data_IF_040222223453
#
_entry.id   IF_040222223453
#
_cell.length_a   1.000
_cell.length_b   1.000
_cell.length_c   1.000
_cell.angle_alpha   90.00
_cell.angle_beta   90.00
_cell.angle_gamma   90.00
#
_symmetry.space_group_name_H-M   'P 1'
#
loop_
_entity.id
_entity.type
_entity.pdbx_description
1 polymer ?
#
# COMPACT_ATOMS: atom_id res chain seq x y z
N UNK A 1 26.46 -1.23 -17.54
CA UNK A 1 26.62 0.28 -17.49
C UNK A 1 25.69 0.75 -16.79
N UNK A 2 25.92 0.62 -15.26
CA UNK A 2 25.17 1.49 -13.81
C UNK A 2 24.13 2.17 -14.17
N UNK A 3 23.04 1.22 -13.89
CA UNK A 3 21.70 2.43 -13.57
C UNK A 3 21.75 2.80 -12.19
N UNK A 4 21.98 4.21 -12.26
CA UNK A 4 21.54 4.97 -10.93
C UNK A 4 20.07 4.78 -10.37
N UNK A 5 20.43 3.98 -9.35
CA UNK A 5 18.85 3.67 -8.42
C UNK A 5 18.37 4.82 -8.66
N UNK A 6 17.95 5.47 -9.05
CA UNK A 6 16.99 6.47 -8.88
C UNK A 6 15.53 6.03 -7.96
N UNK A 7 15.25 6.33 -7.03
CA UNK A 7 14.62 5.63 -5.86
C UNK A 7 13.37 5.63 -6.61
N UNK A 8 12.55 4.78 -6.01
CA UNK A 8 11.29 4.26 -7.20
C UNK A 8 9.86 5.38 -6.85
N UNK A 9 10.13 6.11 -5.98
CA UNK A 9 9.32 7.22 -6.59
C UNK A 9 9.41 7.81 -7.40
N UNK A 10 11.03 7.91 -7.66
CA UNK A 10 11.50 9.08 -8.37
C UNK A 10 11.01 8.88 -9.98
N UNK A 11 11.16 7.76 -9.97
CA UNK A 11 10.33 6.99 -11.33
C UNK A 11 8.92 7.29 -11.61
N UNK A 12 8.03 6.74 -10.42
CA UNK A 12 6.45 7.56 -10.34
C UNK A 12 6.73 8.60 -11.03
N UNK A 13 7.17 9.56 -10.10
CA UNK A 13 7.22 11.31 -10.50
C UNK A 13 7.36 11.62 -12.05
N UNK A 14 8.27 10.58 -12.33
CA UNK A 14 9.02 11.38 -13.76
C UNK A 14 8.61 10.23 -14.92
N UNK A 15 7.78 9.45 -14.46
CA UNK A 15 7.03 8.26 -15.72
C UNK A 15 5.50 8.41 -15.76
N UNK A 16 5.04 8.35 -14.79
CA UNK A 16 3.78 8.49 -14.66
C UNK A 16 2.77 9.63 -15.24
N UNK A 17 2.13 9.16 -16.39
CA UNK A 17 1.29 10.37 -17.06
C UNK A 17 -0.03 10.41 -16.15
N UNK A 18 -0.89 11.47 -16.21
CA UNK A 18 -1.81 11.79 -15.49
C UNK A 18 -2.36 10.93 -13.98
N UNK A 19 -1.16 11.36 -12.97
CA UNK A 19 -1.10 10.65 -11.37
C UNK A 19 -1.82 12.44 -11.25
N UNK A 20 -2.79 11.67 -9.90
CA UNK A 20 -3.47 12.62 -9.30
C UNK A 20 -2.79 12.83 -7.69
N UNK A 21 -2.21 13.40 -6.96
CA UNK A 21 -1.80 13.39 -5.82
C UNK A 21 -2.39 13.90 -4.91
N UNK A 22 -2.26 13.39 -3.58
CA UNK A 22 -2.51 14.19 -2.32
C UNK A 22 -2.50 15.41 -2.19
N UNK A 23 -3.00 16.06 -1.44
CA UNK A 23 -2.60 17.24 -0.54
C UNK A 23 -1.61 16.84 0.99
N UNK A 24 -1.13 17.85 1.44
CA UNK A 24 -0.18 17.19 2.70
C UNK A 24 -1.53 17.71 3.71
N UNK A 25 -2.23 18.44 3.64
CA UNK A 25 -3.61 18.72 4.36
C UNK A 25 -4.53 17.61 4.11
N UNK A 26 -4.69 16.59 3.00
CA UNK A 26 -5.33 15.48 3.01
C UNK A 26 -4.90 14.18 3.63
N UNK A 27 -3.35 14.23 3.65
CA UNK A 27 -2.67 13.26 4.19
C UNK A 27 -2.50 13.54 5.61
N UNK A 28 -2.67 14.54 5.92
CA UNK A 28 -2.93 15.03 7.56
C UNK A 28 -4.55 14.84 7.98
N UNK A 29 -5.46 14.85 7.21
CA UNK A 29 -6.84 14.48 7.64
C UNK A 29 -7.06 12.66 7.41
N UNK A 30 -6.07 12.33 6.66
CA UNK A 30 -6.52 10.65 6.98
C UNK A 30 -6.00 10.53 8.24
N UNK A 31 -4.47 10.86 8.61
CA UNK A 31 -4.08 10.06 9.74
C UNK A 31 -4.69 10.92 10.91
N UNK A 32 -5.44 12.11 10.92
CA UNK A 32 -5.98 12.44 12.18
C UNK A 32 -7.25 11.57 11.92
N UNK A 33 -7.69 11.06 10.88
CA UNK A 33 -9.49 10.23 10.64
C UNK A 33 -8.94 8.82 11.54
N UNK A 34 -7.62 8.30 11.31
CA UNK A 34 -7.15 6.81 11.40
C UNK A 34 -6.98 6.93 13.10
N UNK A 35 -6.54 8.01 13.18
CA UNK A 35 -5.00 8.18 14.99
C UNK A 35 -4.21 7.80 14.81
N UNK A 36 -3.12 7.51 13.23
CA UNK A 36 -2.41 7.18 12.46
C UNK A 36 -1.35 8.21 12.58
N UNK A 37 0.19 7.57 12.69
CA UNK A 37 1.06 8.19 11.38
C UNK A 37 1.71 7.54 10.63
N UNK A 38 1.49 8.39 9.61
CA UNK A 38 2.05 7.20 7.95
C UNK A 38 3.19 7.42 8.37
N UNK A 39 4.21 6.54 7.35
CA UNK A 39 5.41 6.20 6.98
C UNK A 39 6.20 7.40 6.21
N UNK A 40 7.39 8.36 6.18
CA UNK A 40 7.65 8.74 5.11
C UNK A 40 7.16 8.45 3.81
N UNK A 41 8.07 7.32 3.73
CA UNK A 41 8.16 6.48 2.08
C UNK A 41 6.19 6.89 1.59
N UNK A 42 5.45 6.46 2.40
CA UNK A 42 3.89 6.34 2.21
C UNK A 42 3.35 7.67 2.07
N UNK A 43 3.61 8.64 2.74
CA UNK A 43 3.45 9.84 2.44
C UNK A 43 3.90 10.46 1.44
N UNK A 44 4.92 10.35 0.86
CA UNK A 44 5.48 10.46 -0.63
C UNK A 44 4.86 9.83 -2.27
N UNK A 45 4.38 8.48 -1.74
CA UNK A 45 3.62 8.16 -2.78
C UNK A 45 2.22 8.70 -2.56
N UNK A 46 1.27 9.20 -1.60
CA UNK A 46 0.56 10.10 -1.72
C UNK A 46 0.22 11.32 -2.27
N UNK A 47 1.51 11.65 -1.68
CA UNK A 47 1.45 13.20 -2.77
C UNK A 47 2.25 12.98 -4.11
N UNK A 48 2.47 11.78 -4.97
CA UNK A 48 2.66 11.48 -6.32
C UNK A 48 1.41 11.27 -6.79
N UNK A 49 0.66 9.87 -6.37
CA UNK A 49 -0.31 9.05 -6.92
C UNK A 49 -1.56 8.78 -6.00
N UNK A 50 -1.93 9.54 -4.91
CA UNK A 50 -3.00 9.36 -3.95
C UNK A 50 -4.21 9.35 -3.99
N UNK A 51 -4.73 10.22 -5.45
CA UNK A 51 -5.66 10.04 -5.82
C UNK A 51 -6.21 9.30 -7.07
N UNK A 52 -5.14 8.89 -8.03
CA UNK A 52 -4.93 7.65 -9.04
C UNK A 52 -3.23 8.09 -9.88
N UNK A 53 -3.61 6.72 -10.46
CA UNK A 53 -2.69 7.18 -12.02
C UNK A 53 -3.37 6.27 -12.56
N UNK A 54 -3.29 6.59 -13.69
CA UNK A 54 -4.34 6.10 -15.15
C UNK A 54 -4.11 4.92 -15.23
N UNK A 55 -3.37 4.19 -15.65
CA UNK A 55 -2.75 2.45 -15.88
C UNK A 55 -2.38 2.00 -14.35
N UNK A 56 -1.09 2.50 -13.95
CA UNK A 56 -0.70 2.24 -12.66
C UNK A 56 -1.67 1.77 -11.48
N UNK A 57 -1.74 0.32 -10.87
CA UNK A 57 -2.57 -0.18 -10.15
C UNK A 57 -3.95 -0.09 -10.44
N UNK A 58 -4.60 0.09 -12.05
CA UNK A 58 -5.63 0.02 -12.36
C UNK A 58 -6.67 -1.11 -11.95
N UNK A 59 -7.68 -1.23 -11.20
CA UNK A 59 -7.93 -2.33 -10.61
C UNK A 59 -7.92 -3.08 -9.23
N UNK A 60 -7.01 -2.46 -8.74
CA UNK A 60 -6.37 -2.34 -7.12
C UNK A 60 -7.11 -1.27 -6.05
N UNK A 61 -7.72 -1.84 -5.25
CA UNK A 61 -8.04 -0.69 -4.32
C UNK A 61 -7.20 0.13 -3.11
N UNK A 62 -6.38 0.87 -3.59
CA UNK A 62 -5.03 1.01 -2.87
C UNK A 62 -5.08 3.13 -3.18
N UNK A 63 -5.85 3.73 -4.25
CA UNK A 63 -5.95 5.00 -3.64
C UNK A 63 -6.50 5.41 -2.39
N UNK A 64 -6.20 7.24 -2.34
CA UNK A 64 -6.99 7.94 -0.99
C UNK A 64 -8.21 7.65 -0.56
N UNK A 65 -9.19 7.20 -1.62
CA UNK A 65 -10.30 7.46 -1.40
C UNK A 65 -11.00 5.85 -0.64
N UNK A 66 -10.33 5.17 -1.15
CA UNK A 66 -10.38 3.66 -0.02
C UNK A 66 -9.63 3.32 0.97
N UNK A 67 -8.57 4.54 1.41
CA UNK A 67 -8.09 3.72 2.17
C UNK A 67 -8.65 3.53 3.92
N UNK A 68 -9.80 4.16 4.39
CA UNK A 68 -10.17 4.08 5.24
C UNK A 68 -11.43 2.78 5.53
N UNK A 69 -11.57 2.35 4.45
CA UNK A 69 -12.38 1.53 3.84
C UNK A 69 -11.45 0.37 3.91
N UNK A 70 -10.50 0.25 3.56
CA UNK A 70 -9.53 -0.78 3.78
C UNK A 70 -9.29 -1.64 5.02
N UNK A 71 -9.32 -0.48 5.59
CA UNK A 71 -9.04 -1.08 7.43
C UNK A 71 -9.94 -1.85 7.74
N UNK A 72 -11.25 -1.47 7.41
CA UNK A 72 -12.49 -2.01 7.70
C UNK A 72 -12.82 -3.13 7.21
N UNK A 73 -12.90 -3.42 5.78
CA UNK A 73 -12.87 -5.09 4.74
C UNK A 73 -11.71 -5.44 4.89
N UNK A 74 -10.62 -5.45 5.38
CA UNK A 74 -9.27 -6.45 6.12
C UNK A 74 -10.01 -7.14 6.99
N UNK A 75 -10.21 -6.18 8.17
CA UNK A 75 -11.03 -6.69 9.56
C UNK A 75 -12.17 -7.57 8.92
N UNK A 76 -12.93 -7.13 8.52
CA UNK A 76 -14.06 -8.12 8.10
C UNK A 76 -13.71 -9.45 7.25
N UNK A 77 -12.73 -9.18 6.10
CA UNK A 77 -12.25 -10.33 5.55
C UNK A 77 -11.57 -11.22 6.48
N UNK A 78 -10.78 -11.24 7.35
CA UNK A 78 -9.99 -11.90 8.68
C UNK A 78 -11.24 -12.54 9.34
N UNK A 79 -12.50 -12.07 9.94
CA UNK A 79 -13.57 -12.84 10.49
C UNK A 79 -14.11 -14.17 9.74
N UNK A 80 -14.39 -13.34 8.30
CA UNK A 80 -15.49 -14.09 6.93
C UNK A 80 -14.36 -15.48 7.12
N UNK A 81 -13.05 -15.19 6.42
CA UNK A 81 -12.64 -16.49 6.23
C UNK A 81 -12.00 -17.05 7.45
N UNK A 82 -12.64 -16.76 8.94
CA UNK A 82 -12.16 -17.41 9.97
C UNK A 82 -10.46 -17.36 10.52
N UNK A 83 -10.20 -16.81 10.10
CA UNK A 83 -8.78 -16.20 10.26
C UNK A 83 -8.07 -16.60 11.95
N UNK A 84 -6.88 -17.08 12.57
CA UNK A 84 -6.31 -17.12 13.37
C UNK A 84 -5.70 -15.99 13.52
N UNK A 85 -5.56 -14.76 13.08
CA UNK A 85 -4.68 -14.16 13.11
C UNK A 85 -5.68 -12.97 12.65
N UNK A 86 -5.48 -11.42 13.61
CA UNK A 86 -5.89 -10.35 13.55
C UNK A 86 -5.38 -9.54 13.10
N UNK A 87 -5.42 -8.59 12.19
CA UNK A 87 -4.78 -6.74 12.38
C UNK A 87 -4.07 -6.57 13.84
N UNK A 88 -2.96 -6.73 13.78
CA UNK A 88 -2.61 -5.32 15.14
C UNK A 88 -2.55 -4.31 14.93
N UNK A 89 -2.55 -3.85 15.87
CA UNK A 89 -3.50 -2.08 16.24
C UNK A 89 -2.71 -1.04 15.66
N UNK A 90 -0.92 -1.29 15.37
CA UNK A 90 -0.74 0.03 14.35
C UNK A 90 -0.15 -0.81 12.85
N UNK A 91 -0.93 -1.90 12.34
CA UNK A 91 -1.30 -2.36 11.08
C UNK A 91 -2.16 -0.98 10.09
N UNK A 92 -1.94 -0.54 9.08
CA UNK A 92 -2.21 0.23 8.27
C UNK A 92 -2.63 -0.41 6.70
N UNK A 93 -3.45 -0.89 6.09
CA UNK A 93 -4.17 -1.43 5.04
C UNK A 93 -4.19 -0.67 3.99
N UNK A 94 -3.05 -1.04 2.93
CA UNK A 94 -2.77 -0.31 1.68
C UNK A 94 -3.25 -0.11 0.78
N UNK A 95 -3.38 -1.55 0.34
CA UNK A 95 -3.37 -2.28 -0.84
C UNK A 95 -4.84 -3.60 -1.04
N UNK A 96 -5.68 -3.72 -1.58
CA UNK A 96 -6.39 -4.90 -1.29
C UNK A 96 -6.51 -5.15 -3.26
N UNK A 97 -6.55 -6.38 -3.45
CA UNK A 97 -7.09 -7.20 -4.62
C UNK A 97 -8.29 -7.84 -4.56
N UNK A 98 -9.69 -7.44 -5.47
CA UNK A 98 -10.67 -7.59 -5.32
C UNK A 98 -11.55 -8.26 -4.00
N UNK A 99 -10.79 -7.97 -2.67
CA UNK A 99 -11.67 -8.22 -1.46
C UNK A 99 -11.06 -9.46 -1.06
N UNK A 100 -10.54 -10.42 -1.44
CA UNK A 100 -9.84 -11.47 -0.99
C UNK A 100 -8.42 -11.55 -1.05
N UNK A 101 -7.89 -10.82 -0.63
CA UNK A 101 -6.42 -10.49 -0.49
C UNK A 101 -5.84 -8.59 -0.42
N UNK A 102 -4.95 -8.54 0.92
CA UNK A 102 -4.70 -7.53 0.95
C UNK A 102 -3.19 -7.34 1.49
N UNK A 103 -2.42 -6.18 1.57
CA UNK A 103 -1.01 -6.07 1.94
C UNK A 103 -1.36 -4.38 2.90
N UNK A 104 -0.26 -4.86 3.91
CA UNK A 104 -0.50 -3.82 5.32
C UNK A 104 1.37 -3.28 5.48
N UNK A 105 1.48 -2.33 6.36
CA UNK A 105 2.79 -2.15 6.92
C UNK A 105 1.85 -1.94 8.21
N UNK A 106 3.22 -2.05 9.09
CA UNK A 106 3.14 -1.50 10.90
C UNK A 106 3.38 0.14 10.99
N UNK A 107 2.64 1.00 11.23
CA UNK A 107 3.03 1.90 11.81
C UNK A 107 4.49 2.55 12.65
N UNK A 108 4.61 1.30 12.92
CA UNK A 108 5.70 1.29 14.51
C UNK A 108 7.12 1.02 13.86
N UNK A 109 7.46 0.37 12.49
CA UNK A 109 8.40 -0.31 11.72
C UNK A 109 9.05 0.73 11.34
N UNK A 110 9.06 1.78 11.22
CA UNK A 110 10.16 3.04 10.95
C UNK A 110 9.28 3.62 8.83
N UNK A 111 10.03 4.59 8.46
CA UNK A 111 9.82 5.37 7.61
C UNK A 111 9.71 4.64 6.21
N UNK A 112 10.41 3.25 6.15
CA UNK A 112 9.93 2.82 5.38
C UNK A 112 9.67 1.05 5.53
N UNK A 113 8.69 0.79 6.18
CA UNK A 113 8.48 -0.22 6.72
C UNK A 113 8.61 -2.21 5.94
N UNK A 114 8.66 -2.91 6.35
CA UNK A 114 8.47 -4.49 5.75
C UNK A 114 6.56 -4.12 5.62
N UNK A 115 6.54 -5.11 4.28
CA UNK A 115 5.05 -5.30 3.87
C UNK A 115 5.07 -6.87 4.21
N UNK A 116 3.80 -7.02 4.76
CA UNK A 116 2.68 -7.94 4.86
C UNK A 116 1.42 -8.43 4.22
N UNK A 117 1.60 -9.30 3.94
CA UNK A 117 0.51 -10.22 3.25
C UNK A 117 -0.55 -10.89 3.55
N UNK A 118 -1.86 -11.08 3.16
CA UNK A 118 -2.81 -11.98 3.66
C UNK A 118 -3.53 -12.65 2.16
N UNK A 119 -3.72 -13.47 2.38
CA UNK A 119 -4.66 -13.85 0.99
C UNK A 119 -5.81 -15.39 1.62
N UNK A 120 -7.17 -14.90 1.73
CA UNK A 120 -7.91 -15.80 1.48
C UNK A 120 -7.98 -17.35 1.02
N UNK A 121 -7.81 -18.22 2.05
CA UNK A 121 -7.61 -19.58 1.05
C UNK A 121 -6.20 -20.31 1.62
N UNK A 122 -5.22 -19.59 1.74
CA UNK A 122 -4.14 -19.65 2.12
C UNK A 122 -4.20 -20.94 3.29
N UNK A 123 -3.11 -22.12 3.35
CA UNK A 123 -3.19 -23.19 4.25
C UNK A 123 -3.24 -22.77 5.65
N UNK A 124 -2.33 -21.62 5.83
CA UNK A 124 -2.14 -21.22 7.02
C UNK A 124 -2.83 -20.36 7.80
N UNK A 125 -3.39 -19.29 7.34
CA UNK A 125 -4.50 -18.35 7.34
C UNK A 125 -3.70 -17.39 8.57
N UNK A 126 -2.16 -16.83 7.69
CA UNK A 126 -1.49 -15.91 8.94
C UNK A 126 -0.63 -15.39 7.64
N UNK A 127 -0.60 -13.70 8.48
CA UNK A 127 -0.13 -12.76 7.72
C UNK A 127 1.81 -14.08 7.27
N UNK A 128 1.87 -12.97 6.16
CA UNK A 128 3.37 -13.46 5.63
C UNK A 128 3.90 -12.30 5.30
N UNK A 129 5.56 -12.02 5.75
CA UNK A 129 5.96 -10.58 5.09
C UNK A 129 6.52 -10.80 3.49
N UNK A 130 6.55 -10.16 3.07
CA UNK A 130 6.53 -10.21 1.52
C UNK A 130 7.78 -9.36 0.43
N UNK A 131 8.15 -8.30 2.02
CA UNK A 131 9.19 -7.19 1.17
C UNK A 131 9.37 -6.76 2.46
N UNK A 132 10.77 -6.61 2.59
CA UNK A 132 11.71 -6.02 3.46
C UNK A 132 11.31 -4.48 3.98
N UNK A 133 10.92 -3.36 2.98
CA UNK A 133 10.97 -2.64 2.97
C UNK A 133 9.87 -2.41 1.92
N UNK A 134 8.53 -0.68 1.80
CA UNK A 134 7.95 -0.27 1.22
C UNK A 134 8.03 0.08 -0.07
N UNK A 135 9.69 0.31 -0.38
CA UNK A 135 9.89 0.87 -1.67
C UNK A 135 10.43 -0.31 -2.41
N UNK A 136 10.50 -1.61 -2.02
CA UNK A 136 10.97 -2.59 -2.85
C UNK A 136 9.65 -3.23 -3.13
N UNK A 137 8.55 -3.06 -2.24
CA UNK A 137 6.97 -3.37 -2.75
C UNK A 137 6.99 -2.57 -4.24
N UNK A 138 7.04 -1.20 -4.02
CA UNK A 138 7.22 -0.13 -4.80
C UNK A 138 7.91 -0.80 -6.22
N UNK A 139 8.86 -0.96 -6.43
CA UNK A 139 9.85 -1.19 -7.02
C UNK A 139 9.26 -2.50 -8.09
N UNK A 140 8.73 -3.65 -7.21
CA UNK A 140 8.31 -4.61 -8.04
C UNK A 140 7.30 -4.06 -8.58
N UNK A 141 6.06 -3.54 -7.66
CA UNK A 141 4.94 -3.30 -8.67
C UNK A 141 5.15 -2.65 -9.72
N UNK A 142 6.14 -1.81 -9.59
CA UNK A 142 6.52 -0.62 -11.24
C UNK A 142 7.59 -1.52 -12.37
N UNK A 143 8.26 -2.51 -11.68
CA UNK A 143 8.44 -3.72 -12.62
C UNK A 143 7.44 -4.50 -13.28
N UNK A 144 6.26 -4.91 -12.45
CA UNK A 144 5.17 -5.07 -13.56
C UNK A 144 5.16 -4.72 -14.10
N UNK A 145 4.19 -3.41 -13.97
CA UNK A 145 3.66 -2.15 -14.92
C UNK A 145 4.58 -2.26 -15.97
N UNK A 146 5.70 -2.38 -16.08
CA UNK A 146 6.36 -1.75 -17.08
C UNK A 146 6.62 -3.13 -18.20
N UNK A 147 6.77 -4.23 -17.40
CA UNK A 147 6.85 -5.40 -18.10
C UNK A 147 5.38 -5.58 -19.30
N UNK A 148 4.42 -4.63 -18.80
CA UNK A 148 2.85 -5.17 -19.41
C UNK A 148 2.94 -3.81 -20.02
N UNK A 149 3.39 -2.53 -19.92
CA UNK A 149 2.86 -1.39 -20.55
C UNK A 149 4.23 -0.90 -21.53
#
# INVERSE_FOLDING_TARGET
MSIVTNHPLDFLKNNLKDNKPCSLNEVRELEKALDISLPQVYIDLLLILGHGARDFWKGEDCFFKHLPSLQVWAAELLDEDKSLVKLPSDAFVFFMHQGYQFSFFKTSEGQDPPIYHYSEGQNNKIFVQIHDCFSDFLEAEINLFSEYN
#
